data_IF_675575615374
#
_entry.id   IF_675575615374
#
_cell.length_a   1.000
_cell.length_b   1.000
_cell.length_c   1.000
_cell.angle_alpha   90.00
_cell.angle_beta   90.00
_cell.angle_gamma   90.00
#
_symmetry.space_group_name_H-M   'P 1'
#
loop_
_entity.id
_entity.type
_entity.pdbx_description
1 polymer ?
#
# COMPACT_ATOMS: atom_id res chain seq x y z
N UNK A 1 -35.30 45.58 53.13
CA UNK A 1 -35.61 44.22 51.84
C UNK A 1 -34.71 43.58 51.15
N UNK A 2 -34.89 42.50 50.33
CA UNK A 2 -33.95 41.70 50.27
C UNK A 2 -33.00 41.29 49.42
N UNK A 3 -32.47 40.90 49.77
CA UNK A 3 -30.83 41.09 48.36
C UNK A 3 -31.21 40.14 47.78
N UNK A 4 -31.45 40.27 46.65
CA UNK A 4 -31.62 39.62 45.36
C UNK A 4 -30.34 38.64 45.09
N UNK A 5 -30.60 37.33 45.12
CA UNK A 5 -29.41 35.99 45.04
C UNK A 5 -29.91 36.22 43.96
N UNK A 6 -28.55 36.25 43.22
CA UNK A 6 -28.53 35.56 41.35
C UNK A 6 -28.13 34.65 41.29
N UNK A 7 -29.14 33.76 41.24
CA UNK A 7 -28.95 32.41 41.64
C UNK A 7 -28.61 31.79 39.92
N UNK A 8 -27.59 31.59 39.56
CA UNK A 8 -27.39 31.15 38.65
C UNK A 8 -28.29 30.16 38.41
N UNK A 9 -29.26 29.83 37.36
CA UNK A 9 -30.48 29.49 37.43
C UNK A 9 -30.43 27.99 36.23
N UNK A 10 -30.55 26.95 37.75
CA UNK A 10 -30.05 25.44 37.32
C UNK A 10 -31.41 24.77 37.08
N UNK A 11 -30.65 24.02 35.83
CA UNK A 11 -31.37 23.39 34.77
C UNK A 11 -31.39 21.88 35.13
N UNK A 12 -32.26 20.97 35.23
CA UNK A 12 -32.53 19.81 35.38
C UNK A 12 -32.42 19.36 34.17
N UNK A 13 -32.19 18.33 33.47
CA UNK A 13 -32.72 17.60 32.24
C UNK A 13 -32.48 16.31 32.73
N UNK A 14 -33.53 15.49 31.60
CA UNK A 14 -33.84 14.30 31.82
C UNK A 14 -33.88 13.86 30.06
N UNK A 15 -32.91 13.18 29.69
CA UNK A 15 -32.74 13.30 28.14
C UNK A 15 -32.88 11.46 27.75
N UNK A 16 -34.14 11.10 27.79
CA UNK A 16 -34.41 9.38 27.64
C UNK A 16 -34.25 8.68 28.50
N UNK A 17 -34.49 9.04 29.72
CA UNK A 17 -34.78 8.26 31.44
C UNK A 17 -32.47 8.99 31.56
N UNK A 18 -31.91 9.48 30.88
CA UNK A 18 -30.57 10.10 31.33
C UNK A 18 -30.70 11.14 32.26
N UNK A 19 -30.16 11.48 33.55
CA UNK A 19 -30.26 12.57 34.12
C UNK A 19 -29.20 13.79 33.80
N UNK A 20 -29.20 15.47 33.55
CA UNK A 20 -28.30 16.05 33.83
C UNK A 20 -28.67 17.60 34.21
N UNK A 21 -27.38 17.63 35.02
CA UNK A 21 -27.64 19.74 35.35
C UNK A 21 -26.49 19.83 34.86
N UNK A 22 -27.10 21.33 34.61
CA UNK A 22 -26.60 22.41 33.50
C UNK A 22 -26.85 23.60 34.35
N UNK A 23 -26.68 24.92 33.49
CA UNK A 23 -27.18 26.29 33.78
C UNK A 23 -27.91 26.84 32.25
N UNK A 24 -28.94 27.61 32.99
CA UNK A 24 -29.88 28.17 31.58
C UNK A 24 -28.50 28.97 31.02
N UNK A 25 -27.70 29.37 31.44
CA UNK A 25 -26.61 29.98 30.51
C UNK A 25 -25.86 29.35 29.31
N UNK A 26 -25.71 27.84 30.20
CA UNK A 26 -24.83 26.86 28.88
C UNK A 26 -26.19 26.73 27.94
N UNK A 27 -27.11 26.60 28.20
CA UNK A 27 -28.11 26.31 26.97
C UNK A 27 -28.40 26.96 26.11
N UNK A 28 -28.49 28.31 26.65
CA UNK A 28 -28.69 29.53 25.68
C UNK A 28 -27.39 30.36 25.29
N UNK A 29 -25.94 30.08 25.36
CA UNK A 29 -25.35 31.65 25.31
C UNK A 29 -24.76 30.95 24.09
N UNK A 30 -23.75 29.97 23.43
CA UNK A 30 -23.01 29.46 22.65
C UNK A 30 -24.18 29.75 21.36
N UNK A 31 -24.90 28.62 21.18
CA UNK A 31 -26.12 28.55 20.43
C UNK A 31 -27.13 28.71 20.15
N UNK A 32 -27.26 30.44 20.25
CA UNK A 32 -28.79 31.32 20.25
C UNK A 32 -29.52 30.99 19.46
N UNK A 33 -30.12 30.47 18.58
CA UNK A 33 -30.79 30.18 17.24
C UNK A 33 -31.04 28.50 17.53
N UNK A 34 -30.23 27.27 18.78
CA UNK A 34 -30.46 26.54 18.82
C UNK A 34 -31.94 26.47 19.43
N UNK A 35 -32.07 25.15 19.58
CA UNK A 35 -34.13 24.11 19.92
C UNK A 35 -33.52 24.36 21.32
N UNK A 36 -32.64 23.86 22.07
CA UNK A 36 -31.93 23.93 23.51
C UNK A 36 -31.92 25.60 23.92
N UNK A 37 -31.45 26.53 22.90
CA UNK A 37 -31.60 27.67 23.49
C UNK A 37 -33.35 28.61 23.53
N UNK A 38 -33.32 27.89 22.35
CA UNK A 38 -35.25 28.30 22.28
C UNK A 38 -36.22 28.22 23.36
N UNK A 39 -35.97 26.90 24.09
CA UNK A 39 -36.57 26.30 24.97
C UNK A 39 -36.50 26.89 26.33
N UNK A 40 -34.99 27.51 26.37
CA UNK A 40 -34.81 27.88 28.08
C UNK A 40 -34.38 29.82 28.02
N UNK A 41 -34.51 30.08 26.79
CA UNK A 41 -34.90 31.44 26.73
C UNK A 41 -35.85 32.08 27.23
N UNK A 42 -36.53 31.74 28.18
CA UNK A 42 -37.69 31.92 29.41
C UNK A 42 -38.78 32.55 28.16
N UNK A 43 -38.52 32.67 26.93
CA UNK A 43 -39.74 32.64 25.88
C UNK A 43 -40.88 31.47 25.92
N UNK A 44 -40.93 30.77 26.26
CA UNK A 44 -41.56 29.61 26.82
C UNK A 44 -41.79 28.75 27.68
N UNK A 45 -42.84 27.78 27.87
CA UNK A 45 -43.68 27.15 29.11
C UNK A 45 -43.16 26.04 28.84
N UNK A 46 -41.48 25.55 29.11
CA UNK A 46 -41.40 24.40 29.85
C UNK A 46 -41.83 23.09 30.73
N UNK A 47 -42.50 22.07 30.27
CA UNK A 47 -43.47 21.58 31.28
C UNK A 47 -42.10 20.58 32.24
N UNK A 48 -42.09 20.90 33.31
CA UNK A 48 -41.45 20.17 34.58
C UNK A 48 -41.95 19.24 34.91
N UNK A 49 -41.14 18.40 35.53
CA UNK A 49 -41.93 17.45 36.76
C UNK A 49 -42.35 17.64 37.96
N UNK A 50 -43.24 18.14 38.39
CA UNK A 50 -43.60 19.15 39.70
C UNK A 50 -43.24 18.33 41.14
N UNK A 51 -42.70 17.32 41.12
CA UNK A 51 -42.00 16.45 42.38
C UNK A 51 -40.83 17.05 41.88
N UNK A 52 -40.13 16.74 40.94
CA UNK A 52 -37.97 16.97 40.81
C UNK A 52 -37.75 17.56 40.33
N UNK A 53 -38.11 18.62 39.52
CA UNK A 53 -37.96 19.84 38.99
C UNK A 53 -37.22 19.58 37.18
N UNK A 54 -37.41 18.60 36.98
CA UNK A 54 -36.55 18.26 35.48
C UNK A 54 -37.62 18.16 34.58
N UNK A 55 -37.06 18.68 33.39
CA UNK A 55 -37.84 19.22 32.25
C UNK A 55 -37.06 17.67 31.36
N UNK A 56 -38.25 17.16 30.78
CA UNK A 56 -38.30 15.65 30.27
C UNK A 56 -38.16 16.16 28.47
N UNK A 57 -37.03 15.64 28.19
CA UNK A 57 -36.58 15.42 26.34
C UNK A 57 -36.97 13.99 25.91
N UNK A 58 -37.54 13.98 24.87
CA UNK A 58 -37.68 12.38 24.33
C UNK A 58 -36.69 12.13 23.41
N UNK A 59 -35.65 11.99 23.48
CA UNK A 59 -34.46 11.32 22.56
C UNK A 59 -33.43 10.25 23.27
N UNK A 60 -32.50 10.22 22.80
CA UNK A 60 -31.16 8.55 23.40
C UNK A 60 -30.75 10.08 24.25
N UNK A 61 -30.31 9.97 25.44
CA UNK A 61 -29.16 10.51 26.76
C UNK A 61 -27.92 10.01 26.40
N UNK A 62 -27.72 8.90 25.48
CA UNK A 62 -26.15 8.39 25.11
C UNK A 62 -25.36 9.96 24.71
N UNK A 63 -25.40 10.88 23.88
CA UNK A 63 -24.21 11.59 23.31
C UNK A 63 -24.53 12.53 23.95
N UNK A 64 -25.85 13.28 25.01
CA UNK A 64 -26.53 14.37 25.26
C UNK A 64 -24.72 15.12 26.29
N UNK A 65 -24.16 14.09 26.95
CA UNK A 65 -23.02 14.83 27.89
C UNK A 65 -22.09 15.18 26.40
N UNK A 66 -21.86 15.07 25.28
CA UNK A 66 -21.27 15.84 24.36
C UNK A 66 -21.46 16.95 23.89
N UNK A 67 -22.75 17.06 23.37
CA UNK A 67 -23.86 18.17 23.30
C UNK A 67 -23.56 19.47 24.39
N UNK A 68 -23.61 18.85 25.83
CA UNK A 68 -23.24 20.15 26.84
C UNK A 68 -22.04 20.10 27.19
N UNK A 69 -21.10 18.93 26.98
CA UNK A 69 -19.45 19.56 26.72
C UNK A 69 -19.21 20.68 25.58
N UNK A 70 -19.72 20.65 24.31
CA UNK A 70 -19.54 21.63 23.22
C UNK A 70 -20.22 23.06 23.60
N UNK A 71 -21.53 23.22 23.89
CA UNK A 71 -22.00 24.02 24.86
C UNK A 71 -21.26 24.63 26.16
N UNK A 72 -20.01 24.52 26.33
CA UNK A 72 -19.60 24.84 27.36
C UNK A 72 -18.50 25.60 27.11
N UNK A 73 -17.38 24.54 26.30
CA UNK A 73 -16.07 24.84 25.83
C UNK A 73 -15.73 25.22 23.88
N UNK A 74 -17.38 24.48 23.11
CA UNK A 74 -16.67 24.90 21.99
C UNK A 74 -16.15 23.58 21.33
N UNK A 75 -15.26 22.54 22.05
CA UNK A 75 -14.72 21.48 22.00
C UNK A 75 -15.47 20.11 20.42
N UNK A 76 -15.12 20.00 19.79
CA UNK A 76 -15.87 18.67 19.09
C UNK A 76 -14.85 17.42 19.85
N UNK A 77 -16.00 16.60 20.26
CA UNK A 77 -15.88 15.67 21.46
C UNK A 77 -14.49 14.94 20.09
N UNK A 78 -13.60 13.63 20.80
CA UNK A 78 -13.10 12.98 19.89
C UNK A 78 -13.80 11.39 20.12
N UNK A 79 -14.21 10.94 19.52
CA UNK A 79 -15.14 10.06 19.09
C UNK A 79 -14.73 8.83 18.00
N UNK A 80 -14.87 7.49 18.02
CA UNK A 80 -15.53 6.72 17.07
C UNK A 80 -16.47 7.02 15.85
N UNK A 81 -15.68 6.50 14.64
CA UNK A 81 -16.65 6.96 13.83
C UNK A 81 -18.02 6.74 13.36
N UNK A 82 -18.21 5.46 14.07
CA UNK A 82 -19.57 5.27 14.48
C UNK A 82 -20.40 6.19 15.36
N UNK A 83 -19.32 6.57 16.42
CA UNK A 83 -20.25 7.65 17.77
C UNK A 83 -20.68 8.79 16.77
N UNK A 84 -19.77 9.13 15.85
CA UNK A 84 -20.03 10.61 15.36
C UNK A 84 -20.87 10.50 14.61
N UNK A 85 -21.47 9.79 14.12
CA UNK A 85 -23.03 9.71 12.94
C UNK A 85 -23.88 9.61 14.08
N UNK A 86 -24.24 9.12 15.32
CA UNK A 86 -25.38 9.34 16.38
C UNK A 86 -25.00 10.20 16.58
N UNK A 87 -23.56 11.20 17.18
CA UNK A 87 -24.09 12.19 17.85
C UNK A 87 -24.38 13.35 16.54
N UNK A 88 -24.17 13.28 15.71
CA UNK A 88 -24.82 14.49 14.80
C UNK A 88 -26.11 14.22 14.46
N UNK A 89 -26.64 13.04 14.38
CA UNK A 89 -27.96 13.13 14.66
C UNK A 89 -29.16 13.86 15.80
N UNK A 90 -27.92 13.63 16.80
CA UNK A 90 -28.60 14.53 17.75
C UNK A 90 -28.19 16.10 17.82
N UNK A 91 -27.19 16.08 17.25
CA UNK A 91 -26.85 17.97 16.78
C UNK A 91 -28.06 18.83 15.90
N UNK A 92 -28.27 17.77 14.61
CA UNK A 92 -29.23 18.19 14.26
C UNK A 92 -30.95 18.53 14.53
N UNK A 93 -31.14 17.42 15.58
CA UNK A 93 -32.26 17.83 16.46
C UNK A 93 -32.24 18.45 17.48
N UNK A 94 -31.18 19.32 18.15
CA UNK A 94 -31.57 20.23 18.60
C UNK A 94 -30.66 21.20 17.85
N UNK A 95 -30.76 21.36 16.59
CA UNK A 95 -30.11 22.69 15.56
C UNK A 95 -29.31 23.16 16.05
N UNK A 96 -27.77 22.11 16.89
CA UNK A 96 -26.33 22.90 17.14
C UNK A 96 -25.57 23.15 15.99
N UNK A 97 -25.77 24.42 15.11
CA UNK A 97 -25.00 24.21 13.68
C UNK A 97 -23.80 24.25 13.84
N UNK A 98 -23.09 24.95 15.06
CA UNK A 98 -21.40 25.03 14.96
C UNK A 98 -21.02 23.77 15.64
N UNK A 99 -21.68 22.81 16.04
CA UNK A 99 -21.28 21.58 15.87
C UNK A 99 -21.50 20.63 14.98
N UNK A 100 -22.75 20.87 13.98
CA UNK A 100 -22.97 19.98 13.10
C UNK A 100 -21.95 20.39 12.16
N UNK A 101 -21.18 21.61 11.85
CA UNK A 101 -20.19 22.09 10.97
C UNK A 101 -18.83 21.46 11.90
N UNK A 102 -18.69 21.77 13.03
CA UNK A 102 -17.31 21.04 13.72
C UNK A 102 -17.19 19.46 13.29
N UNK A 103 -18.33 18.93 13.64
CA UNK A 103 -17.86 17.49 13.33
C UNK A 103 -18.00 16.95 11.93
N UNK A 104 -18.62 17.47 10.56
CA UNK A 104 -18.35 17.42 9.34
C UNK A 104 -17.25 17.49 9.24
N UNK A 105 -16.37 18.92 9.60
CA UNK A 105 -14.76 19.17 9.43
C UNK A 105 -13.96 17.95 10.13
N UNK A 106 -14.03 17.61 11.09
CA UNK A 106 -13.20 16.30 11.93
C UNK A 106 -13.74 15.51 10.96
N UNK A 107 -15.05 14.87 10.33
CA UNK A 107 -15.51 13.79 9.48
C UNK A 107 -14.43 13.66 8.05
N UNK A 108 -14.44 14.85 7.46
CA UNK A 108 -13.71 15.60 6.08
C UNK A 108 -12.32 15.57 6.04
N UNK A 109 -11.89 16.11 7.58
CA UNK A 109 -10.48 15.60 7.49
C UNK A 109 -9.85 14.35 7.78
N UNK A 110 -10.58 13.24 8.79
CA UNK A 110 -10.23 12.06 8.95
C UNK A 110 -10.58 11.10 7.52
N UNK A 111 -11.62 11.28 6.43
CA UNK A 111 -11.20 11.01 5.55
C UNK A 111 -10.76 11.33 4.61
N UNK A 112 -10.04 12.52 4.37
CA UNK A 112 -8.32 13.14 3.81
C UNK A 112 -7.52 12.52 4.07
N UNK A 113 -7.28 12.01 5.28
CA UNK A 113 -6.50 11.09 6.02
C UNK A 113 -6.59 9.36 5.60
N UNK A 114 -7.39 8.73 5.46
CA UNK A 114 -7.85 7.64 4.80
C UNK A 114 -7.96 7.59 3.28
N UNK A 115 -7.50 8.65 2.63
CA UNK A 115 -7.02 9.10 1.22
C UNK A 115 -5.58 9.18 0.90
N UNK A 116 -5.20 9.26 2.49
CA UNK A 116 -3.27 8.98 2.10
C UNK A 116 -2.73 7.51 1.85
N UNK A 117 -3.89 6.62 1.83
CA UNK A 117 -3.70 5.06 1.52
C UNK A 117 -3.73 4.83 -0.10
N UNK A 118 -3.47 5.78 -0.88
CA UNK A 118 -3.95 6.10 -2.24
C UNK A 118 -2.62 4.76 -2.98
N UNK A 119 -2.77 3.65 -3.30
CA UNK A 119 -1.86 2.74 -4.02
C UNK A 119 -0.70 3.96 -5.10
N UNK A 120 0.51 3.70 -4.70
CA UNK A 120 1.31 4.60 -5.52
C UNK A 120 1.06 4.27 -7.15
N UNK A 121 1.30 5.63 -7.46
CA UNK A 121 0.77 5.41 -8.61
C UNK A 121 2.22 5.65 -10.02
N UNK A 122 1.60 5.45 -11.07
CA UNK A 122 2.93 5.60 -11.86
C UNK A 122 3.05 6.93 -12.11
N UNK A 123 2.38 7.85 -11.86
CA UNK A 123 3.10 9.31 -11.84
C UNK A 123 3.69 9.61 -10.62
N UNK A 124 3.37 9.12 -9.41
CA UNK A 124 4.68 9.10 -8.40
C UNK A 124 6.03 8.74 -8.62
N UNK A 125 5.81 7.63 -9.13
CA UNK A 125 7.29 7.14 -9.48
C UNK A 125 7.76 7.94 -10.64
N UNK A 126 7.42 8.32 -12.00
CA UNK A 126 8.03 9.30 -12.82
C UNK A 126 8.32 11.12 -12.05
N UNK A 127 7.54 11.10 -10.60
CA UNK A 127 8.24 12.31 -10.06
C UNK A 127 9.35 12.04 -9.10
N UNK A 128 8.97 10.60 -8.85
CA UNK A 128 10.46 9.94 -7.95
C UNK A 128 12.15 9.99 -8.90
N UNK A 129 11.77 9.43 -10.24
CA UNK A 129 12.63 9.59 -11.32
C UNK A 129 13.23 10.60 -11.22
N UNK A 130 12.74 11.81 -10.90
CA UNK A 130 12.98 13.30 -11.56
C UNK A 130 13.77 14.01 -10.19
N UNK A 131 13.91 13.10 -9.47
CA UNK A 131 14.55 13.53 -8.57
C UNK A 131 15.86 13.15 -8.75
N UNK A 132 17.23 13.68 -7.41
CA UNK A 132 18.70 13.03 -7.82
C UNK A 132 18.79 11.75 -7.37
N UNK A 133 18.39 11.06 -6.73
CA UNK A 133 18.32 9.16 -6.54
C UNK A 133 16.85 8.79 -6.11
N UNK A 134 17.18 7.84 -7.06
CA UNK A 134 15.84 7.19 -6.86
C UNK A 134 15.65 5.66 -6.20
N UNK A 135 15.11 5.72 -4.92
CA UNK A 135 15.16 4.14 -4.17
C UNK A 135 13.65 3.88 -4.02
N UNK A 136 13.35 2.91 -4.38
CA UNK A 136 12.46 2.05 -3.93
C UNK A 136 12.61 0.84 -3.42
N UNK A 137 13.04 0.68 -2.67
CA UNK A 137 13.48 -0.71 -1.46
C UNK A 137 12.56 -0.76 -0.30
N UNK A 138 12.23 -1.51 -0.41
CA UNK A 138 10.99 -2.09 0.38
C UNK A 138 9.71 -1.77 -0.10
N UNK A 139 9.59 -0.94 -1.24
CA UNK A 139 8.15 -0.71 -1.63
C UNK A 139 7.61 -1.40 -2.31
N UNK A 140 6.19 -1.52 -2.09
CA UNK A 140 4.98 -1.88 -3.05
C UNK A 140 4.76 -1.35 -4.22
N UNK A 141 5.48 -1.78 -5.25
CA UNK A 141 4.94 -1.42 -6.69
C UNK A 141 4.01 -2.54 -7.09
N UNK A 142 3.43 -3.12 -6.77
CA UNK A 142 2.53 -4.21 -7.36
C UNK A 142 1.22 -4.13 -8.57
N UNK A 143 2.29 -4.80 -9.58
CA UNK A 143 0.94 -3.97 -11.14
C UNK A 143 0.94 -2.99 -11.04
N UNK A 144 2.03 -2.35 -10.88
CA UNK A 144 2.10 -1.10 -11.79
C UNK A 144 3.06 -0.86 -13.25
N UNK A 145 2.05 -0.29 -13.76
CA UNK A 145 2.93 -0.16 -15.51
C UNK A 145 4.42 1.16 -15.49
N UNK A 146 5.50 0.02 -15.36
CA UNK A 146 6.96 1.34 -15.45
C UNK A 146 7.29 0.72 -16.86
N UNK A 147 6.50 0.59 -17.56
CA UNK A 147 7.05 0.13 -18.92
C UNK A 147 7.84 1.67 -19.35
N UNK A 148 9.06 1.21 -20.26
CA UNK A 148 9.60 2.23 -21.33
C UNK A 148 10.03 3.35 -20.02
N UNK A 149 10.08 3.27 -18.60
CA UNK A 149 10.88 4.49 -17.51
C UNK A 149 12.61 4.32 -17.64
N UNK A 150 13.00 5.30 -17.97
CA UNK A 150 14.37 5.15 -17.42
C UNK A 150 14.78 4.85 -15.65
N UNK A 151 14.71 3.98 -15.36
CA UNK A 151 14.95 3.18 -14.06
C UNK A 151 16.52 3.28 -13.38
N UNK A 152 17.39 3.57 -14.78
CA UNK A 152 18.84 3.01 -14.53
C UNK A 152 19.31 3.23 -13.27
N UNK A 153 20.34 2.72 -12.48
CA UNK A 153 20.71 2.36 -11.10
C UNK A 153 19.78 2.19 -9.93
N UNK A 154 18.31 2.63 -10.28
CA UNK A 154 17.05 2.38 -8.99
C UNK A 154 17.56 1.19 -8.31
N UNK A 155 16.96 1.68 -6.87
CA UNK A 155 17.20 0.66 -6.27
C UNK A 155 15.95 -0.49 -5.65
N UNK A 156 15.34 -1.35 -6.25
CA UNK A 156 14.59 -1.98 -6.02
C UNK A 156 14.62 -2.86 -4.62
N UNK A 157 15.52 -3.14 -4.05
CA UNK A 157 16.23 -4.41 -3.02
C UNK A 157 14.41 -4.47 -2.08
N UNK A 158 14.57 -5.64 -1.51
CA UNK A 158 13.50 -5.97 -0.69
C UNK A 158 12.02 -5.28 -1.25
N UNK A 159 12.12 -4.74 -2.02
CA UNK A 159 10.73 -4.10 -3.00
C UNK A 159 9.54 -5.24 -3.24
N UNK A 160 8.05 -5.10 -3.29
CA UNK A 160 7.37 -6.07 -4.17
C UNK A 160 6.81 -5.41 -5.25
N UNK A 161 7.64 -6.10 -6.26
CA UNK A 161 7.12 -5.73 -7.49
C UNK A 161 6.60 -6.62 -8.56
N UNK A 162 5.32 -7.48 -7.67
CA UNK A 162 4.51 -8.56 -8.42
C UNK A 162 3.74 -7.99 -9.88
N UNK A 163 3.99 -8.79 -10.67
CA UNK A 163 2.93 -7.79 -12.11
C UNK A 163 3.59 -7.07 -12.61
N UNK A 164 4.90 -6.24 -12.12
CA UNK A 164 4.71 -5.26 -12.45
C UNK A 164 5.58 -4.74 -14.36
N UNK A 165 4.84 -4.22 -14.90
CA UNK A 165 4.97 -4.11 -16.33
C UNK A 165 6.71 -3.36 -15.91
N UNK A 166 7.46 -4.00 -16.82
CA UNK A 166 8.79 -3.36 -17.20
C UNK A 166 9.11 -3.62 -18.58
N UNK A 167 8.22 -3.24 -19.50
CA UNK A 167 8.76 -3.96 -20.61
C UNK A 167 9.26 -2.70 -21.50
N UNK A 168 10.58 -2.96 -22.09
CA UNK A 168 11.52 -1.70 -22.65
C UNK A 168 11.79 -0.91 -21.56
N UNK A 169 12.00 -0.94 -20.82
CA UNK A 169 12.28 -0.17 -19.99
C UNK A 169 14.04 0.00 -19.51
N UNK A 170 14.22 0.61 -19.62
CA UNK A 170 15.73 0.85 -18.93
C UNK A 170 16.33 0.96 -17.09
N UNK A 171 17.00 -0.25 -17.41
CA UNK A 171 17.09 -0.92 -15.60
C UNK A 171 18.53 -0.72 -15.30
N UNK A 172 19.58 -0.25 -16.57
CA UNK A 172 20.75 -0.81 -16.34
C UNK A 172 21.34 -0.19 -15.10
N UNK A 173 22.16 -1.51 -14.59
CA UNK A 173 22.36 -1.64 -13.29
C UNK A 173 21.75 -1.41 -12.21
N UNK A 174 20.47 -1.41 -12.01
CA UNK A 174 19.53 -1.67 -10.98
C UNK A 174 19.60 -2.56 -10.07
N UNK A 175 19.14 -2.73 -9.23
CA UNK A 175 19.47 -3.70 -7.76
C UNK A 175 17.61 -4.32 -7.14
N UNK A 176 17.91 -4.99 -7.40
CA UNK A 176 17.00 -6.16 -7.16
C UNK A 176 16.93 -7.22 -6.28
N UNK A 177 18.36 -6.92 -5.07
CA UNK A 177 18.73 -8.09 -4.25
C UNK A 177 17.33 -8.29 -3.32
N UNK A 178 17.37 -9.29 -3.19
CA UNK A 178 15.78 -10.14 -2.25
C UNK A 178 14.40 -9.48 -2.82
N UNK A 179 14.44 -8.76 -4.12
CA UNK A 179 12.92 -8.71 -4.36
C UNK A 179 12.05 -9.17 -4.53
N UNK A 180 10.94 -9.62 -4.68
CA UNK A 180 9.34 -9.98 -4.50
C UNK A 180 9.05 -9.83 -6.06
N UNK A 181 9.67 -10.49 -7.45
CA UNK A 181 9.29 -9.82 -8.33
C UNK A 181 8.54 -11.19 -9.33
N UNK A 182 7.69 -12.19 -8.73
CA UNK A 182 6.76 -12.63 -9.43
C UNK A 182 5.90 -12.40 -10.46
N UNK A 183 5.88 -13.11 -11.43
CA UNK A 183 4.93 -12.56 -12.55
C UNK A 183 5.36 -11.45 -13.63
N UNK A 184 6.46 -10.57 -12.51
CA UNK A 184 6.94 -9.18 -13.70
C UNK A 184 7.06 -9.55 -15.03
N UNK A 185 7.36 -8.75 -15.61
CA UNK A 185 6.80 -8.23 -16.92
C UNK A 185 8.31 -7.15 -17.76
N UNK A 186 9.37 -8.03 -18.03
CA UNK A 186 10.51 -7.40 -18.56
C UNK A 186 11.02 -7.36 -20.02
N UNK A 187 10.01 -7.84 -20.44
CA UNK A 187 9.93 -8.28 -22.34
C UNK A 187 10.94 -6.74 -22.91
N UNK A 188 11.93 -7.25 -23.35
CA UNK A 188 12.76 -6.08 -24.93
C UNK A 188 13.38 -5.13 -23.08
N UNK A 189 13.37 -5.39 -22.00
CA UNK A 189 13.89 -4.24 -21.28
C UNK A 189 15.66 -4.50 -21.27
N UNK A 190 16.31 -3.45 -20.94
CA UNK A 190 17.80 -3.40 -20.48
C UNK A 190 17.97 -3.63 -18.81
N UNK A 191 18.50 -4.53 -18.69
CA UNK A 191 18.40 -5.40 -17.58
C UNK A 191 20.51 -5.51 -17.46
N UNK A 192 21.04 -5.26 -17.84
CA UNK A 192 22.35 -5.12 -17.86
C UNK A 192 23.03 -5.07 -16.52
N UNK A 193 24.15 -5.42 -16.02
CA UNK A 193 24.58 -5.36 -15.03
C UNK A 193 23.98 -5.13 -13.68
N UNK A 194 22.65 -5.61 -13.58
CA UNK A 194 21.56 -5.53 -12.58
C UNK A 194 22.25 -6.78 -11.50
N UNK A 195 21.27 -6.36 -10.20
CA UNK A 195 21.92 -7.02 -8.73
C UNK A 195 20.49 -8.14 -8.66
N UNK A 196 19.96 -9.03 -9.03
CA UNK A 196 18.97 -10.05 -8.82
C UNK A 196 19.39 -11.01 -7.72
N UNK A 197 20.36 -10.60 -6.99
CA UNK A 197 21.06 -12.16 -5.74
C UNK A 197 19.60 -12.32 -4.47
N UNK A 198 19.58 -13.25 -4.56
CA UNK A 198 18.16 -13.91 -3.73
C UNK A 198 16.67 -13.30 -4.35
N UNK A 199 16.64 -12.70 -5.69
CA UNK A 199 15.25 -12.59 -6.01
C UNK A 199 14.53 -13.18 -6.69
N UNK A 200 13.10 -13.30 -5.59
CA UNK A 200 12.09 -13.90 -6.30
C UNK A 200 11.75 -13.82 -7.78
N UNK A 201 11.96 -14.08 -8.49
CA UNK A 201 11.83 -14.11 -10.19
C UNK A 201 10.27 -15.24 -11.16
N UNK A 202 9.68 -15.59 -10.23
CA UNK A 202 8.80 -16.65 -10.40
C UNK A 202 8.07 -16.60 -11.32
N UNK A 203 7.87 -17.04 -12.79
CA UNK A 203 7.17 -16.72 -13.69
C UNK A 203 6.80 -15.32 -14.50
N UNK A 204 8.44 -14.74 -14.26
CA UNK A 204 8.69 -13.45 -14.87
C UNK A 204 8.97 -13.85 -16.31
N UNK A 205 8.59 -12.61 -17.04
CA UNK A 205 8.63 -12.72 -18.28
C UNK A 205 9.45 -11.75 -19.00
N UNK A 206 10.81 -12.19 -19.27
CA UNK A 206 12.21 -11.57 -19.86
C UNK A 206 12.32 -12.05 -21.36
N UNK A 207 11.71 -12.02 -22.15
CA UNK A 207 11.92 -12.78 -23.62
C UNK A 207 12.40 -11.21 -24.42
N UNK A 208 13.42 -11.78 -24.99
CA UNK A 208 14.27 -10.17 -25.66
C UNK A 208 15.12 -9.07 -24.56
N UNK A 209 14.80 -10.09 -23.46
CA UNK A 209 15.43 -8.56 -22.27
C UNK A 209 17.19 -9.27 -22.33
N UNK A 210 17.44 -7.75 -22.14
CA UNK A 210 19.13 -7.75 -22.14
C UNK A 210 19.71 -8.28 -20.63
N UNK A 211 20.01 -8.98 -20.11
CA UNK A 211 20.65 -9.32 -19.03
C UNK A 211 22.29 -9.65 -18.44
N UNK A 212 23.00 -9.05 -19.88
CA UNK A 212 24.11 -8.99 -20.14
C UNK A 212 25.47 -9.08 -18.55
N UNK A 213 26.00 -9.51 -18.09
CA UNK A 213 26.79 -9.28 -16.79
C UNK A 213 25.74 -9.21 -15.64
N UNK A 214 24.45 -9.72 -15.97
CA UNK A 214 23.19 -9.38 -14.73
C UNK A 214 23.84 -10.44 -13.46
N UNK A 215 23.69 -9.80 -12.43
CA UNK A 215 24.25 -10.73 -11.37
C UNK A 215 22.66 -11.75 -10.42
N UNK A 216 22.02 -13.05 -11.51
CA UNK A 216 21.34 -13.79 -10.70
C UNK A 216 21.50 -14.92 -10.09
N UNK A 217 22.17 -14.78 -8.90
CA UNK A 217 23.01 -15.95 -8.13
C UNK A 217 21.99 -16.23 -7.34
N UNK A 218 21.28 -17.35 -6.78
CA UNK A 218 20.79 -17.66 -5.69
C UNK A 218 19.04 -17.57 -6.19
N UNK A 219 18.96 -17.27 -7.07
CA UNK A 219 17.86 -16.17 -7.63
C UNK A 219 16.78 -17.43 -7.80
N UNK A 220 15.33 -17.50 -7.65
CA UNK A 220 14.42 -18.14 -8.12
C UNK A 220 13.64 -17.48 -9.34
N UNK A 221 13.71 -18.39 -10.73
CA UNK A 221 13.34 -18.35 -11.53
C UNK A 221 12.92 -19.33 -12.50
N UNK A 222 12.28 -20.04 -11.34
CA UNK A 222 10.98 -21.21 -11.81
C UNK A 222 9.98 -20.50 -13.06
N UNK A 223 9.58 -21.36 -13.54
CA UNK A 223 8.58 -21.66 -14.96
C UNK A 223 9.12 -19.45 -15.86
N UNK A 224 10.42 -19.29 -15.10
CA UNK A 224 10.50 -17.67 -16.38
C UNK A 224 10.53 -17.80 -17.83
N UNK A 225 10.24 -16.88 -18.70
CA UNK A 225 10.52 -17.00 -20.29
C UNK A 225 11.33 -16.37 -20.18
N UNK A 226 12.77 -17.07 -20.94
CA UNK A 226 13.71 -16.34 -21.01
C UNK A 226 14.32 -16.27 -22.77
N UNK A 227 13.06 -16.52 -23.38
CA UNK A 227 13.39 -16.45 -25.09
C UNK A 227 13.50 -15.63 -25.82
N UNK A 228 15.10 -15.68 -26.41
CA UNK A 228 15.62 -14.94 -27.43
C UNK A 228 16.21 -13.55 -26.26
N UNK A 229 16.62 -14.13 -25.08
CA UNK A 229 17.44 -12.99 -24.11
C UNK A 229 18.35 -12.68 -24.11
N UNK A 230 19.61 -12.27 -24.56
CA UNK A 230 20.41 -12.15 -23.81
C UNK A 230 21.31 -11.79 -22.20
N UNK A 231 21.74 -13.39 -22.24
CA UNK A 231 22.57 -13.70 -20.70
C UNK A 231 23.63 -13.89 -20.75
N UNK A 232 24.70 -13.15 -22.06
CA UNK A 232 25.98 -12.93 -21.67
C UNK A 232 26.65 -12.78 -20.35
N UNK A 233 27.75 -13.69 -20.06
CA UNK A 233 28.45 -13.36 -18.97
C UNK A 233 27.52 -13.49 -17.97
N UNK A 234 26.43 -13.68 -17.88
CA UNK A 234 25.45 -13.41 -16.44
C UNK A 234 25.71 -14.52 -15.46
N UNK A 235 25.63 -13.99 -14.15
CA UNK A 235 25.71 -14.83 -13.18
C UNK A 235 24.68 -16.03 -12.72
N UNK A 236 24.33 -16.95 -12.70
CA UNK A 236 23.53 -18.09 -12.54
C UNK A 236 23.81 -19.01 -11.70
N UNK A 237 24.67 -18.99 -10.70
CA UNK A 237 25.42 -19.53 -10.13
C UNK A 237 23.71 -20.05 -8.74
N UNK A 238 23.88 -21.79 -8.66
CA UNK A 238 23.09 -22.37 -7.72
C UNK A 238 21.77 -21.24 -8.08
N UNK A 239 21.10 -20.52 -8.81
CA UNK A 239 20.10 -20.37 -9.35
C UNK A 239 18.94 -21.20 -9.45
N UNK A 240 17.83 -21.34 -9.74
CA UNK A 240 16.60 -22.36 -9.61
C UNK A 240 15.91 -21.84 -10.93
N UNK A 241 16.44 -22.53 -12.22
CA UNK A 241 16.11 -22.53 -13.70
C UNK A 241 14.71 -23.63 -14.13
N UNK A 242 14.29 -24.07 -13.27
CA UNK A 242 13.37 -25.39 -13.31
C UNK A 242 11.85 -24.68 -14.12
N UNK A 243 11.86 -25.55 -14.93
CA UNK A 243 10.70 -25.18 -16.39
C UNK A 243 10.93 -24.20 -16.85
N UNK A 244 12.09 -23.20 -16.48
CA UNK A 244 12.43 -22.03 -17.24
C UNK A 244 12.38 -22.16 -18.95
N UNK A 245 12.09 -21.38 -19.56
CA UNK A 245 12.33 -21.41 -21.11
C UNK A 245 13.16 -20.48 -21.86
N UNK A 246 14.67 -21.17 -22.09
CA UNK A 246 15.44 -20.40 -22.47
C UNK A 246 15.68 -20.54 -24.11
N UNK A 247 14.53 -20.52 -24.91
CA UNK A 247 14.62 -21.15 -26.52
C UNK A 247 15.28 -19.60 -26.97
N UNK A 248 16.29 -20.17 -27.70
CA UNK A 248 17.26 -19.06 -28.79
C UNK A 248 18.03 -18.18 -27.65
N UNK A 249 18.23 -18.42 -26.19
CA UNK A 249 18.68 -17.31 -25.44
C UNK A 249 20.46 -17.11 -25.66
N UNK A 250 20.95 -16.48 -25.56
CA UNK A 250 22.35 -15.76 -25.75
C UNK A 250 23.01 -16.45 -24.48
N UNK A 251 23.90 -17.54 -23.88
CA UNK A 251 24.52 -17.33 -22.78
C UNK A 251 25.76 -17.61 -23.14
N UNK A 252 26.35 -17.24 -23.89
CA UNK A 252 27.85 -17.49 -24.00
C UNK A 252 28.51 -16.64 -22.46
N UNK A 253 29.69 -17.28 -22.04
CA UNK A 253 30.18 -17.03 -20.91
C UNK A 253 29.60 -17.23 -19.79
N UNK A 254 27.98 -17.41 -19.96
CA UNK A 254 27.46 -17.33 -18.62
C UNK A 254 27.76 -18.50 -17.29
N UNK A 255 27.33 -18.29 -15.78
CA UNK A 255 28.18 -19.17 -14.96
C UNK A 255 26.85 -19.80 -14.31
N UNK A 256 26.94 -21.04 -14.77
CA UNK A 256 25.64 -21.62 -14.13
C UNK A 256 26.52 -22.76 -13.26
N UNK A 257 27.08 -22.88 -12.86
CA UNK A 257 27.69 -23.76 -11.89
C UNK A 257 26.74 -23.83 -10.81
N UNK A 258 26.10 -25.51 -10.80
CA UNK A 258 24.92 -25.82 -9.35
C UNK A 258 24.04 -25.12 -9.50
N UNK A 259 23.78 -24.81 -10.80
CA UNK A 259 21.96 -23.99 -11.36
C UNK A 259 21.38 -25.60 -11.29
N UNK A 260 20.18 -24.93 -11.46
CA UNK A 260 18.87 -26.32 -11.55
C UNK A 260 17.80 -26.38 -12.73
N UNK A 261 17.92 -26.93 -13.64
CA UNK A 261 17.74 -26.84 -14.80
C UNK A 261 16.51 -27.78 -14.84
N UNK A 262 16.19 -28.64 -14.53
CA UNK A 262 15.38 -29.45 -14.35
C UNK A 262 14.20 -28.83 -15.17
N UNK A 263 13.85 -29.84 -16.67
CA UNK A 263 12.87 -29.35 -17.92
C UNK A 263 12.91 -28.28 -18.53
N UNK A 264 13.92 -26.99 -18.26
CA UNK A 264 14.32 -26.59 -18.83
C UNK A 264 14.52 -26.44 -20.27
N UNK A 265 13.57 -25.32 -21.13
CA UNK A 265 14.08 -25.36 -22.53
C UNK A 265 14.87 -24.77 -22.93
N UNK A 266 16.26 -25.25 -23.57
CA UNK A 266 17.91 -24.49 -24.11
C UNK A 266 17.66 -25.03 -25.95
N UNK A 267 16.50 -25.21 -26.08
CA UNK A 267 16.80 -25.38 -27.61
C UNK A 267 16.94 -24.09 -28.45
N UNK A 268 18.06 -24.29 -29.27
CA UNK A 268 18.76 -23.37 -29.75
C UNK A 268 19.57 -22.29 -29.36
N UNK A 269 19.82 -22.83 -28.08
CA UNK A 269 20.50 -21.69 -26.67
C UNK A 269 22.10 -21.59 -27.41
N UNK A 270 22.58 -20.55 -26.86
CA UNK A 270 24.18 -20.45 -26.92
C UNK A 270 24.53 -20.58 -26.13
N UNK A 271 24.97 -21.68 -25.42
CA UNK A 271 25.88 -21.92 -24.20
C UNK A 271 27.36 -22.10 -24.65
N UNK A 272 27.83 -21.05 -25.97
CA UNK A 272 29.64 -21.48 -25.77
C UNK A 272 30.25 -20.48 -24.66
N UNK A 273 30.88 -21.50 -23.87
CA UNK A 273 32.22 -21.18 -22.97
C UNK A 273 31.74 -21.04 -21.69
N UNK A 274 30.04 -21.35 -21.95
CA UNK A 274 29.38 -21.37 -20.48
C UNK A 274 30.02 -22.19 -19.40
N UNK A 275 30.12 -21.92 -18.29
CA UNK A 275 30.26 -22.69 -17.02
C UNK A 275 29.37 -23.58 -16.20
N UNK A 276 29.00 -25.04 -16.41
CA UNK A 276 27.79 -25.78 -16.26
C UNK A 276 28.36 -26.95 -15.20
N UNK A 277 29.27 -26.58 -14.66
CA UNK A 277 30.00 -27.35 -13.60
C UNK A 277 28.55 -28.07 -12.56
N UNK A 278 28.73 -29.10 -12.43
CA UNK A 278 27.96 -30.12 -11.41
C UNK A 278 26.14 -29.21 -11.77
N UNK A 279 25.99 -29.45 -13.17
CA UNK A 279 24.67 -28.93 -13.67
C UNK A 279 23.98 -30.29 -13.85
N UNK A 280 22.55 -30.61 -13.68
CA UNK A 280 21.70 -31.86 -14.02
C UNK A 280 21.26 -31.28 -15.35
N UNK A 281 21.68 -31.94 -16.66
CA UNK A 281 21.41 -31.78 -17.56
C UNK A 281 19.90 -32.76 -18.38
N UNK A 282 19.83 -33.63 -17.95
CA UNK A 282 19.21 -35.48 -17.64
C UNK A 282 17.44 -34.93 -18.16
N UNK A 283 17.32 -33.62 -18.13
CA UNK A 283 15.47 -33.95 -18.39
C UNK A 283 15.53 -31.90 -18.92
N UNK A 284 16.51 -31.70 -19.69
CA UNK A 284 16.78 -30.34 -20.54
C UNK A 284 16.50 -30.32 -21.98
N UNK A 285 15.66 -29.93 -22.43
CA UNK A 285 15.34 -29.51 -24.02
C UNK A 285 16.98 -29.19 -24.46
N UNK A 286 18.21 -29.62 -25.68
CA UNK A 286 18.96 -28.77 -25.94
C UNK A 286 19.03 -29.22 -27.19
N UNK A 287 17.93 -29.57 -28.25
CA UNK A 287 17.99 -29.66 -29.36
C UNK A 287 18.16 -28.40 -30.24
N UNK A 288 19.58 -28.28 -30.64
CA UNK A 288 20.03 -26.95 -31.63
C UNK A 288 21.17 -26.26 -30.81
N UNK A 289 21.00 -26.47 -29.58
CA UNK A 289 21.83 -25.69 -28.31
C UNK A 289 23.15 -25.95 -28.92
N UNK A 290 23.78 -24.64 -28.95
CA UNK A 290 25.64 -24.48 -28.96
C UNK A 290 26.34 -25.07 -27.14
N UNK A 291 27.09 -25.82 -27.43
CA UNK A 291 28.01 -25.98 -26.43
C UNK A 291 29.70 -25.91 -26.55
N UNK A 292 29.99 -25.15 -28.00
CA UNK A 292 31.33 -25.07 -27.94
C UNK A 292 31.93 -24.68 -26.75
N UNK A 293 33.40 -25.12 -25.88
CA UNK A 293 33.89 -24.60 -25.40
C UNK A 293 33.32 -24.27 -23.97
N UNK A 294 32.15 -25.21 -23.75
CA UNK A 294 31.53 -25.01 -22.64
C UNK A 294 32.23 -25.68 -21.28
N UNK A 295 32.20 -25.75 -20.22
CA UNK A 295 32.66 -26.08 -19.04
C UNK A 295 31.79 -27.72 -18.23
N UNK A 296 31.87 -28.87 -19.06
CA UNK A 296 30.83 -29.68 -18.50
C UNK A 296 31.44 -30.43 -17.26
N UNK A 297 32.68 -30.10 -16.75
CA UNK A 297 32.70 -31.00 -15.52
C UNK A 297 32.23 -31.43 -14.29
N UNK A 298 31.84 -32.59 -14.07
CA UNK A 298 30.77 -32.98 -13.41
C UNK A 298 29.24 -32.87 -12.98
N UNK A 299 29.28 -32.27 -14.75
CA UNK A 299 27.29 -32.26 -15.10
C UNK A 299 27.37 -33.42 -15.69
N UNK A 300 25.46 -33.86 -15.11
CA UNK A 300 25.30 -35.44 -15.56
C UNK A 300 23.99 -34.86 -17.12
N UNK A 301 24.47 -35.76 -17.76
CA UNK A 301 23.75 -35.91 -18.71
C UNK A 301 23.25 -37.31 -19.22
N UNK A 302 22.08 -37.03 -20.19
CA UNK A 302 21.89 -38.31 -20.66
C UNK A 302 22.40 -38.97 -21.34
N UNK A 303 22.36 -40.44 -21.24
CA UNK A 303 23.69 -41.34 -22.08
C UNK A 303 23.29 -41.09 -23.43
#
# INVERSE_FOLDING_TARGET
>A
MAKESDSFSLVRLNIGGKKFCTTRDTLTQREPDSMLAAMFSGRHTVCQDPEKGFVFVDRDGKHFRHILNWLRDGVVPTLKNSEYAELLQEAEYYQLLGLIDGISDVMNQRNKNEELDTELTRIDIIKCIQSERVRFRGVNLSGLDLSKLDLSFADFSYACIKNVFFSRANLLCAKFRDVDAEGAIFHNATLRECEFTGANLRGALLAGASLQSANLQDACLIDCSFCQADLRSAHLQDADLTNANLEGAILVGANLKGAKLSNANLRGANLQRAYLRKVNLRDTHLEGAKLDGANLLGAIRRH
#
